data_IF_524038561477
#
_entry.id   IF_524038561477
#
_cell.length_a   1.000
_cell.length_b   1.000
_cell.length_c   1.000
_cell.angle_alpha   90.00
_cell.angle_beta   90.00
_cell.angle_gamma   90.00
#
_symmetry.space_group_name_H-M   'P 1'
#
loop_
_entity.id
_entity.type
_entity.pdbx_description
1 polymer ?
#
# COMPACT_ATOMS: atom_id res chain seq x y z
N UNK A 1 37.30 -1.42 -73.41
CA UNK A 1 37.58 -0.37 -72.74
C UNK A 1 37.87 -0.24 -71.76
N UNK A 2 38.26 -0.08 -70.38
CA UNK A 2 38.32 -0.54 -69.12
C UNK A 2 38.57 0.61 -68.42
N UNK A 3 37.09 1.41 -68.12
CA UNK A 3 37.42 2.48 -66.93
C UNK A 3 38.07 2.35 -65.83
N UNK A 4 39.26 3.12 -65.57
CA UNK A 4 39.43 2.90 -64.17
C UNK A 4 38.90 3.56 -63.30
N UNK A 5 38.40 3.49 -62.30
CA UNK A 5 38.00 4.53 -61.15
C UNK A 5 38.78 5.48 -60.49
N UNK A 6 38.64 6.80 -60.66
CA UNK A 6 39.53 7.92 -59.74
C UNK A 6 39.79 7.48 -58.79
N UNK A 7 40.78 7.39 -58.60
CA UNK A 7 41.50 7.22 -57.34
C UNK A 7 41.39 8.83 -56.67
N UNK A 8 40.36 8.77 -55.49
CA UNK A 8 39.47 9.84 -54.99
C UNK A 8 41.00 10.31 -53.81
N UNK A 9 41.92 11.32 -54.42
CA UNK A 9 42.74 11.51 -53.31
C UNK A 9 42.04 12.10 -51.57
N UNK A 10 42.48 11.04 -50.86
CA UNK A 10 42.26 11.17 -49.04
C UNK A 10 42.84 12.24 -48.92
N UNK A 11 42.34 13.71 -48.38
CA UNK A 11 42.67 14.75 -47.36
C UNK A 11 42.79 14.11 -46.50
N UNK A 12 43.52 13.96 -45.96
CA UNK A 12 43.51 13.86 -44.40
C UNK A 12 43.09 15.03 -43.51
N UNK A 13 42.61 15.19 -42.25
CA UNK A 13 42.23 16.16 -41.13
C UNK A 13 43.02 16.67 -40.92
N UNK A 14 43.22 18.17 -40.74
CA UNK A 14 43.81 18.95 -39.92
C UNK A 14 44.26 18.76 -38.45
N UNK A 15 45.07 19.40 -37.81
CA UNK A 15 45.53 18.89 -36.38
C UNK A 15 44.20 19.76 -35.60
N UNK A 16 44.21 20.76 -35.93
CA UNK A 16 42.45 21.92 -35.44
C UNK A 16 41.29 21.07 -35.62
N UNK A 17 41.08 20.53 -36.31
CA UNK A 17 39.66 19.71 -36.89
C UNK A 17 39.99 18.64 -35.85
N UNK A 18 40.72 17.77 -35.58
CA UNK A 18 40.71 16.55 -34.63
C UNK A 18 40.60 17.53 -33.41
N UNK A 19 41.41 18.50 -33.10
CA UNK A 19 41.49 18.39 -31.70
C UNK A 19 39.68 19.09 -31.40
N UNK A 20 39.16 20.11 -32.58
CA UNK A 20 37.65 20.51 -32.20
C UNK A 20 36.70 18.99 -32.37
N UNK A 21 36.80 17.82 -32.78
CA UNK A 21 36.43 16.82 -33.46
C UNK A 21 36.22 16.16 -31.78
N UNK A 22 37.65 16.23 -31.01
CA UNK A 22 37.66 15.45 -29.41
C UNK A 22 37.33 15.79 -28.85
N UNK A 23 37.10 17.91 -28.47
CA UNK A 23 36.71 18.98 -27.70
C UNK A 23 34.69 18.41 -28.33
N UNK A 24 34.29 18.39 -28.78
CA UNK A 24 32.69 18.46 -29.30
C UNK A 24 32.36 17.07 -28.62
N UNK A 25 32.65 15.82 -29.11
CA UNK A 25 32.68 14.60 -28.86
C UNK A 25 32.86 14.36 -27.22
N UNK A 26 34.13 15.15 -26.35
CA UNK A 26 33.61 15.30 -25.22
C UNK A 26 32.70 15.71 -24.05
N UNK A 27 32.34 16.71 -24.70
CA UNK A 27 31.55 17.69 -24.53
C UNK A 27 29.53 16.88 -24.27
N UNK A 28 29.80 16.67 -25.70
CA UNK A 28 28.73 15.20 -26.01
C UNK A 28 28.38 14.38 -24.76
N UNK A 29 29.81 13.46 -24.63
CA UNK A 29 29.05 12.40 -23.86
C UNK A 29 29.46 12.70 -22.38
N UNK A 30 29.68 13.78 -21.86
CA UNK A 30 29.49 14.61 -20.52
C UNK A 30 28.02 14.95 -20.34
N UNK A 31 27.65 15.48 -21.26
CA UNK A 31 25.94 15.83 -21.81
C UNK A 31 25.51 13.84 -21.50
N UNK A 32 25.36 13.03 -21.81
CA UNK A 32 25.25 11.80 -21.71
C UNK A 32 24.89 11.27 -20.69
N UNK A 33 26.49 11.21 -20.34
CA UNK A 33 26.80 10.79 -18.51
C UNK A 33 25.86 11.16 -17.92
N UNK A 34 25.31 12.27 -17.63
CA UNK A 34 24.94 13.43 -16.80
C UNK A 34 23.25 12.73 -16.95
N UNK A 35 22.70 12.64 -17.75
CA UNK A 35 21.61 11.94 -18.08
C UNK A 35 21.45 10.59 -17.26
N UNK A 36 21.87 9.96 -17.47
CA UNK A 36 22.13 8.31 -17.16
C UNK A 36 22.73 8.01 -15.85
N UNK A 37 23.47 9.81 -15.07
CA UNK A 37 23.36 9.66 -13.75
C UNK A 37 21.85 9.91 -12.97
N UNK A 38 21.37 10.65 -13.73
CA UNK A 38 19.76 11.31 -12.99
C UNK A 38 19.16 10.11 -13.15
N UNK A 39 19.29 9.32 -13.92
CA UNK A 39 18.18 8.00 -14.02
C UNK A 39 18.68 7.23 -13.34
N UNK A 40 20.17 7.12 -13.18
CA UNK A 40 20.53 6.18 -11.96
C UNK A 40 19.91 5.99 -10.36
N UNK A 41 20.09 7.30 -10.03
CA UNK A 41 19.90 7.68 -9.01
C UNK A 41 18.58 7.58 -8.40
N UNK A 42 17.59 8.34 -9.39
CA UNK A 42 16.32 7.88 -9.28
C UNK A 42 15.25 6.59 -9.52
N UNK A 43 16.24 5.81 -9.83
CA UNK A 43 15.75 4.63 -10.64
C UNK A 43 15.18 3.42 -9.09
N UNK A 44 15.62 3.38 -7.66
CA UNK A 44 15.30 2.61 -6.77
C UNK A 44 13.73 3.04 -6.62
N UNK A 45 13.61 4.62 -6.72
CA UNK A 45 11.94 4.75 -6.12
C UNK A 45 10.85 4.53 -6.76
N UNK A 46 11.03 3.80 -7.96
CA UNK A 46 9.51 2.85 -8.40
C UNK A 46 9.76 1.86 -7.85
N UNK A 47 10.44 1.08 -7.66
CA UNK A 47 10.59 -0.11 -6.74
C UNK A 47 9.95 -0.33 -5.60
N UNK A 48 10.82 0.97 -4.87
CA UNK A 48 10.17 0.98 -3.39
C UNK A 48 8.75 0.99 -3.68
N UNK A 49 7.97 2.26 -4.02
CA UNK A 49 6.74 2.81 -4.03
C UNK A 49 6.16 1.38 -4.54
N UNK A 50 6.37 0.06 -5.26
CA UNK A 50 5.88 -0.79 -5.60
C UNK A 50 5.89 -1.60 -4.52
N UNK A 51 6.70 -1.95 -4.03
CA UNK A 51 7.06 -2.65 -2.79
C UNK A 51 5.99 -2.33 -1.57
N UNK A 52 5.73 -0.89 -1.20
CA UNK A 52 5.16 -0.27 -0.33
C UNK A 52 3.35 -0.55 -0.79
N UNK A 53 3.23 -0.08 -1.72
CA UNK A 53 2.16 -0.63 -2.56
C UNK A 53 1.49 -1.97 -2.55
N UNK A 54 2.54 -2.88 -2.57
CA UNK A 54 2.46 -4.61 -2.45
C UNK A 54 1.71 -4.87 -0.61
N UNK A 55 2.64 -4.31 0.18
CA UNK A 55 2.53 -4.09 1.39
C UNK A 55 1.05 -3.87 2.23
N UNK A 56 0.77 -2.44 1.46
CA UNK A 56 -0.17 -1.86 1.47
C UNK A 56 -1.71 -2.64 1.35
N UNK A 57 -2.14 -3.46 -0.04
CA UNK A 57 -2.96 -4.46 -0.68
C UNK A 57 -2.60 -4.91 0.40
N UNK A 58 -1.98 -5.82 0.39
CA UNK A 58 -1.54 -7.56 1.36
C UNK A 58 -2.07 -7.07 2.90
N UNK A 59 -1.95 -5.48 3.16
CA UNK A 59 -2.20 -5.32 4.97
C UNK A 59 -4.13 -5.24 4.89
N UNK A 60 -4.31 -4.51 3.67
CA UNK A 60 -5.53 -4.19 3.43
C UNK A 60 -6.84 -5.17 3.03
N UNK A 61 -5.70 -6.20 2.51
CA UNK A 61 -6.81 -7.51 1.60
C UNK A 61 -7.13 -7.84 3.00
N UNK A 62 -5.89 -8.13 4.16
CA UNK A 62 -5.78 -9.12 5.46
C UNK A 62 -6.87 -8.26 6.29
N UNK A 63 -7.27 -7.06 6.70
CA UNK A 63 -7.67 -6.41 7.17
C UNK A 63 -9.60 -6.27 6.88
N UNK A 64 -9.75 -6.40 5.58
CA UNK A 64 -10.63 -6.77 5.23
C UNK A 64 -11.33 -7.81 5.17
N UNK A 65 -10.85 -9.01 5.30
CA UNK A 65 -10.89 -10.64 5.03
C UNK A 65 -11.78 -10.66 6.25
N UNK A 66 -11.18 -10.17 7.76
CA UNK A 66 -11.52 -10.34 9.50
C UNK A 66 -12.86 -9.97 9.39
N UNK A 67 -13.53 -10.52 10.10
CA UNK A 67 -15.13 -10.75 10.24
C UNK A 67 -15.44 -9.27 10.76
N UNK A 68 -17.05 -8.99 10.42
CA UNK A 68 -17.78 -7.62 11.27
C UNK A 68 -19.22 -8.18 11.89
N UNK A 69 -19.18 -8.44 12.77
CA UNK A 69 -19.71 -9.56 14.25
C UNK A 69 -20.16 -8.43 14.69
N UNK A 70 -21.77 -8.53 15.46
CA UNK A 70 -21.95 -8.73 16.74
C UNK A 70 -21.47 -9.02 18.00
N UNK A 71 -20.91 -10.22 17.59
CA UNK A 71 -19.98 -10.91 18.68
C UNK A 71 -18.39 -11.03 18.90
N UNK A 72 -17.69 -11.21 19.67
CA UNK A 72 -16.54 -11.48 19.69
C UNK A 72 -16.53 -12.79 18.75
N UNK A 73 -15.21 -12.71 18.40
CA UNK A 73 -14.85 -14.59 17.37
C UNK A 73 -14.80 -15.87 18.46
N UNK A 74 -14.34 -15.62 19.66
CA UNK A 74 -14.58 -16.74 20.58
C UNK A 74 -16.28 -16.86 21.48
N UNK A 75 -17.08 -15.81 21.21
CA UNK A 75 -18.67 -16.16 21.50
C UNK A 75 -19.16 -17.29 20.60
N UNK A 76 -19.66 -18.19 21.97
CA UNK A 76 -20.68 -19.39 21.49
C UNK A 76 -21.42 -19.13 20.47
N UNK A 77 -22.41 -17.73 20.40
CA UNK A 77 -23.54 -17.20 19.91
C UNK A 77 -23.07 -16.69 18.56
N UNK A 78 -21.74 -15.98 18.18
CA UNK A 78 -21.58 -15.28 16.99
C UNK A 78 -21.78 -15.84 15.60
N UNK A 79 -22.22 -17.18 15.50
CA UNK A 79 -22.84 -17.59 14.78
C UNK A 79 -24.55 -18.20 14.52
N UNK A 80 -25.00 -18.00 15.48
CA UNK A 80 -26.43 -18.22 16.21
C UNK A 80 -27.27 -17.47 15.29
N UNK A 81 -28.41 -18.15 14.83
CA UNK A 81 -29.73 -17.30 14.07
C UNK A 81 -30.36 -16.49 15.09
N UNK A 82 -30.09 -16.65 16.49
CA UNK A 82 -31.19 -15.93 17.27
C UNK A 82 -30.28 -14.65 17.82
N UNK A 83 -28.84 -14.91 17.19
CA UNK A 83 -28.13 -13.28 17.64
C UNK A 83 -28.41 -12.19 16.90
N UNK A 84 -29.42 -11.25 17.20
CA UNK A 84 -29.78 -9.73 16.05
C UNK A 84 -29.00 -8.82 16.79
N UNK A 85 -28.53 -8.63 17.55
CA UNK A 85 -27.93 -7.47 18.33
C UNK A 85 -26.90 -8.09 19.08
N UNK A 86 -25.60 -7.23 19.70
CA UNK A 86 -24.56 -7.14 20.08
C UNK A 86 -25.59 -7.44 21.80
N UNK A 87 -26.62 -7.47 22.05
CA UNK A 87 -27.22 -7.54 23.48
C UNK A 87 -27.41 -9.00 23.37
N UNK A 88 -27.48 -9.52 22.17
CA UNK A 88 -27.62 -11.29 22.52
C UNK A 88 -26.42 -11.65 22.78
N UNK A 89 -24.90 -11.24 22.38
CA UNK A 89 -23.80 -11.93 22.70
C UNK A 89 -23.10 -11.98 24.38
N UNK A 90 -22.88 -12.97 24.80
CA UNK A 90 -21.67 -13.31 25.82
C UNK A 90 -20.94 -12.33 26.06
N UNK A 91 -19.82 -12.22 25.01
CA UNK A 91 -18.99 -11.56 24.84
C UNK A 91 -19.06 -10.65 23.56
N UNK A 92 -19.12 -9.42 23.76
CA UNK A 92 -19.97 -8.45 22.78
C UNK A 92 -18.24 -7.84 22.26
N UNK A 93 -18.65 -7.67 20.45
CA UNK A 93 -17.30 -7.32 20.02
C UNK A 93 -17.35 -5.69 20.56
N UNK A 94 -16.01 -5.35 20.29
CA UNK A 94 -15.96 -3.55 20.64
C UNK A 94 -14.30 -2.72 19.89
N UNK A 95 -14.58 -1.94 19.53
CA UNK A 95 -13.43 -0.93 19.19
C UNK A 95 -12.27 -1.35 19.83
N UNK A 96 -11.39 -2.12 18.80
CA UNK A 96 -9.86 -2.11 19.17
C UNK A 96 -9.62 -2.86 19.80
N UNK A 97 -8.01 -3.73 19.58
CA UNK A 97 -7.74 -5.16 19.66
C UNK A 97 -8.04 -5.05 21.27
N UNK A 98 -8.31 -6.85 20.96
CA UNK A 98 -8.83 -7.65 22.35
C UNK A 98 -7.81 -8.37 22.75
N UNK A 99 -7.82 -8.49 24.53
CA UNK A 99 -6.63 -9.59 25.35
C UNK A 99 -6.79 -10.71 24.69
N UNK A 100 -5.55 -11.37 24.24
CA UNK A 100 -5.39 -12.79 23.62
C UNK A 100 -5.70 -12.56 22.19
N UNK A 101 -5.95 -12.11 21.92
CA UNK A 101 -6.36 -11.75 20.55
C UNK A 101 -4.96 -11.43 19.83
N UNK A 102 -4.57 -12.94 18.73
CA UNK A 102 -3.30 -12.83 17.69
C UNK A 102 -3.72 -12.74 16.32
N UNK A 103 -2.79 -11.75 15.85
CA UNK A 103 -3.26 -11.98 14.51
C UNK A 103 -2.76 -12.90 13.20
N UNK A 104 -3.37 -13.33 12.40
CA UNK A 104 -4.63 -12.43 12.10
C UNK A 104 -6.09 -12.34 12.82
N UNK A 105 -6.52 -10.94 13.33
CA UNK A 105 -7.69 -11.11 14.22
C UNK A 105 -8.93 -11.17 13.48
N UNK A 106 -9.53 -11.71 14.31
CA UNK A 106 -11.10 -12.34 13.83
C UNK A 106 -12.29 -11.12 13.72
N UNK A 107 -11.89 -10.01 14.31
CA UNK A 107 -12.52 -8.74 13.78
C UNK A 107 -11.87 -7.67 12.85
N UNK A 108 -12.43 -6.99 12.14
CA UNK A 108 -12.12 -5.65 11.58
C UNK A 108 -11.51 -5.06 12.18
N UNK A 109 -12.24 -5.16 13.51
CA UNK A 109 -11.72 -3.44 14.48
C UNK A 109 -10.80 -3.97 15.62
N UNK A 110 -10.80 -4.99 15.66
CA UNK A 110 -9.18 -5.22 16.25
C UNK A 110 -8.18 -4.90 15.91
N UNK A 111 -8.16 -4.51 14.59
CA UNK A 111 -6.71 -3.91 13.65
C UNK A 111 -6.27 -2.44 13.87
N UNK A 112 -5.67 -2.07 14.11
CA UNK A 112 -4.23 -1.19 14.44
C UNK A 112 -3.03 -0.97 15.29
N UNK A 113 -2.67 0.04 14.83
CA UNK A 113 -1.19 0.57 14.85
C UNK A 113 -0.16 -0.22 13.89
N UNK A 114 0.73 -0.47 14.46
CA UNK A 114 2.03 -0.43 13.24
C UNK A 114 2.42 -1.96 13.41
N UNK A 115 2.94 -2.25 12.30
CA UNK A 115 3.15 -3.43 11.48
C UNK A 115 4.61 -4.05 10.66
N UNK A 116 5.86 -4.58 11.35
CA UNK A 116 6.50 -4.91 10.43
C UNK A 116 6.76 -6.15 10.05
N UNK A 117 5.44 -6.95 9.76
CA UNK A 117 5.43 -8.37 9.13
C UNK A 117 4.13 -8.97 8.84
N UNK A 118 3.76 -9.81 7.44
CA UNK A 118 2.43 -9.94 7.55
C UNK A 118 2.04 -10.95 8.41
N UNK A 119 0.54 -11.42 8.38
CA UNK A 119 0.08 -12.24 9.04
C UNK A 119 0.13 -13.54 9.59
N UNK A 120 0.94 -14.22 8.82
CA UNK A 120 2.27 -15.24 8.75
C UNK A 120 3.53 -14.93 9.85
N UNK A 121 3.84 -14.29 9.81
CA UNK A 121 4.73 -13.45 10.90
C UNK A 121 6.05 -13.39 9.95
N UNK A 122 5.95 -13.43 8.18
CA UNK A 122 6.97 -13.16 7.61
C UNK A 122 7.76 -11.36 7.98
N UNK A 123 8.74 -11.12 7.57
CA UNK A 123 9.09 -9.52 8.23
C UNK A 123 8.69 -9.43 7.18
N UNK A 124 8.49 -7.84 6.76
CA UNK A 124 8.56 -6.66 5.65
C UNK A 124 10.08 -6.42 5.36
N UNK A 125 10.03 -6.17 4.05
CA UNK A 125 11.76 -5.95 3.82
C UNK A 125 12.01 -4.44 4.78
N UNK A 126 13.27 -4.57 4.78
CA UNK A 126 13.95 -3.72 5.59
C UNK A 126 13.56 -1.95 5.83
N UNK A 127 12.90 -1.96 6.46
CA UNK A 127 12.88 0.05 6.31
C UNK A 127 11.29 -0.22 6.12
N UNK A 128 10.77 -1.11 5.92
CA UNK A 128 9.32 -0.31 5.52
C UNK A 128 8.08 -0.69 6.94
N UNK A 129 7.16 -0.27 6.74
CA UNK A 129 6.46 0.05 8.41
C UNK A 129 5.20 0.18 8.20
N UNK A 130 4.16 -0.56 7.86
CA UNK A 130 2.37 -0.55 7.60
C UNK A 130 1.98 -0.20 9.56
N UNK A 131 1.02 0.82 8.89
CA UNK A 131 -0.16 1.40 10.58
C UNK A 131 -1.23 1.37 9.68
N UNK A 132 -1.73 0.99 10.38
CA UNK A 132 -3.46 0.63 10.19
C UNK A 132 -4.03 1.33 11.00
N UNK A 133 -5.02 2.04 10.77
CA UNK A 133 -6.38 3.25 11.44
C UNK A 133 -7.41 2.95 11.52
N UNK A 134 -8.35 1.78 12.03
CA UNK A 134 -9.41 1.19 11.68
C UNK A 134 -10.19 2.63 12.53
N UNK A 135 -11.35 3.07 12.30
CA UNK A 135 -12.30 3.94 12.62
C UNK A 135 -13.75 4.01 12.33
N UNK A 136 -14.88 4.05 12.76
CA UNK A 136 -16.77 4.44 12.19
C UNK A 136 -16.47 5.54 11.49
N UNK A 137 -17.34 5.57 10.05
CA UNK A 137 -17.63 6.17 9.29
C UNK A 137 -18.88 6.08 9.18
N UNK A 138 -19.96 7.58 9.82
CA UNK A 138 -21.17 7.79 9.42
C UNK A 138 -21.02 8.53 8.37
N UNK A 139 -20.60 8.66 7.15
CA UNK A 139 -20.55 9.73 6.13
C UNK A 139 -20.89 8.96 4.57
N UNK A 140 -20.74 7.38 4.95
CA UNK A 140 -20.50 6.81 4.09
C UNK A 140 -22.01 6.77 3.36
N UNK A 141 -22.00 7.24 2.18
CA UNK A 141 -23.61 7.24 1.43
C UNK A 141 -23.93 8.43 1.10
N UNK A 142 -24.82 7.85 -0.34
CA UNK A 142 -25.25 9.95 -0.63
C UNK A 142 -25.98 10.78 -0.01
N UNK A 143 -26.17 12.02 -0.10
CA UNK A 143 -26.06 13.14 0.78
C UNK A 143 -27.91 12.46 1.54
N UNK A 144 -27.85 12.51 2.81
CA UNK A 144 -29.57 12.12 2.76
C UNK A 144 -29.71 10.79 3.12
N UNK A 145 -29.17 10.13 2.90
CA UNK A 145 -29.22 8.06 3.00
C UNK A 145 -27.74 7.94 3.53
N UNK A 146 -27.01 8.10 4.27
CA UNK A 146 -25.96 8.05 4.73
C UNK A 146 -26.07 6.57 5.69
N UNK A 147 -24.79 6.08 5.62
CA UNK A 147 -25.44 4.99 6.85
C UNK A 147 -25.13 5.08 8.00
N UNK A 148 -25.56 5.44 9.22
CA UNK A 148 -25.42 6.25 10.37
C UNK A 148 -24.84 5.10 10.70
N UNK A 149 -23.58 5.69 11.63
CA UNK A 149 -22.14 4.56 12.07
C UNK A 149 -21.46 5.29 13.34
N UNK A 150 -22.19 4.62 14.37
CA UNK A 150 -21.22 5.47 15.38
C UNK A 150 -20.07 4.46 16.45
N UNK A 151 -19.56 4.74 17.82
CA UNK A 151 -18.57 3.65 18.76
C UNK A 151 -18.91 3.57 19.78
N UNK A 152 -20.19 4.90 20.13
CA UNK A 152 -20.55 5.22 21.67
C UNK A 152 -21.93 3.50 21.63
N UNK A 153 -22.23 3.06 20.68
CA UNK A 153 -23.61 1.79 20.79
C UNK A 153 -22.96 0.88 19.46
N UNK A 154 -22.81 -0.38 20.45
CA UNK A 154 -21.49 -1.55 19.53
C UNK A 154 -22.52 -1.45 18.67
N UNK A 155 -24.01 -2.12 18.72
CA UNK A 155 -25.16 -1.98 17.79
C UNK A 155 -24.89 -1.13 16.20
N UNK A 156 -24.78 0.50 16.44
CA UNK A 156 -24.71 1.17 15.66
C UNK A 156 -23.41 1.21 14.66
N UNK A 157 -22.40 0.50 14.92
CA UNK A 157 -21.17 -0.07 14.32
C UNK A 157 -20.92 -0.60 13.56
N UNK A 158 -21.88 0.47 11.88
CA UNK A 158 -22.29 -0.32 11.10
C UNK A 158 -21.08 0.02 9.75
N UNK A 159 -20.46 0.63 9.43
CA UNK A 159 -19.19 1.33 8.86
C UNK A 159 -17.85 1.38 9.63
N UNK A 160 -17.05 0.82 9.14
CA UNK A 160 -15.42 1.14 9.36
C UNK A 160 -14.99 1.27 8.13
N UNK A 161 -14.05 2.48 8.78
CA UNK A 161 -13.27 3.16 7.30
C UNK A 161 -12.24 2.75 7.53
N UNK A 162 -11.14 2.10 7.20
CA UNK A 162 -10.17 1.00 6.96
C UNK A 162 -8.63 1.98 6.34
N UNK A 163 -7.87 2.78 7.13
CA UNK A 163 -6.67 3.17 6.54
C UNK A 163 -5.42 2.65 6.98
N UNK A 164 -4.67 2.20 5.11
CA UNK A 164 -3.46 1.67 5.66
C UNK A 164 -2.31 2.71 5.18
N UNK A 165 -1.21 2.88 5.90
CA UNK A 165 -0.32 3.65 5.34
C UNK A 165 1.12 2.74 5.78
N UNK A 166 1.47 2.94 4.83
CA UNK A 166 3.08 2.08 4.46
C UNK A 166 4.03 3.11 4.48
N UNK A 167 5.34 3.22 4.97
CA UNK A 167 6.04 4.00 5.12
C UNK A 167 7.52 3.10 4.79
N UNK A 168 8.50 3.74 3.84
CA UNK A 168 9.73 3.30 4.00
C UNK A 168 10.61 4.72 4.71
N UNK A 169 11.55 3.81 5.72
CA UNK A 169 12.52 4.62 6.29
C UNK A 169 12.00 6.70 6.80
N UNK A 170 11.08 6.66 6.51
CA UNK A 170 10.51 8.58 6.88
C UNK A 170 10.12 8.94 5.36
N UNK A 171 10.42 8.40 4.62
CA UNK A 171 10.33 8.76 2.63
C UNK A 171 9.00 8.48 2.93
N UNK A 172 8.59 9.03 1.11
CA UNK A 172 6.78 9.32 0.88
C UNK A 172 6.30 8.00 1.41
N UNK A 173 4.87 8.89 1.88
CA UNK A 173 3.76 7.13 2.55
C UNK A 173 3.03 6.92 1.06
N UNK A 174 2.88 5.45 1.11
CA UNK A 174 1.61 4.62 0.27
C UNK A 174 0.29 4.37 1.56
N UNK A 175 -0.50 5.74 0.96
CA UNK A 175 -1.85 5.48 1.88
C UNK A 175 -2.92 4.83 1.32
N UNK A 176 -3.71 3.49 1.57
CA UNK A 176 -5.11 3.09 0.94
C UNK A 176 -5.71 3.09 1.97
N UNK A 177 -7.05 3.80 1.83
CA UNK A 177 -8.26 3.69 2.41
C UNK A 177 -9.41 2.60 1.87
N UNK A 178 -9.95 2.44 2.19
CA UNK A 178 -11.38 1.02 2.49
C UNK A 178 -12.32 1.50 3.79
N UNK A 179 -13.03 0.42 3.22
CA UNK A 179 -14.94 0.64 4.10
C UNK A 179 -14.93 -1.00 3.98
N UNK A 180 -15.61 -1.20 5.54
CA UNK A 180 -16.61 -2.22 5.78
C UNK A 180 -17.40 -2.07 5.97
N UNK A 181 -18.80 -2.69 5.29
CA UNK A 181 -19.78 -2.33 5.90
C UNK A 181 -20.23 -3.85 7.09
N UNK A 182 -21.06 -3.56 7.73
CA UNK A 182 -21.48 -5.00 8.81
C UNK A 182 -23.28 -5.48 8.20
N UNK A 183 -22.42 -6.41 6.81
CA UNK A 183 -23.82 -6.53 5.86
C UNK A 183 -23.97 -8.14 6.49
N UNK A 184 -22.83 -8.69 6.93
CA UNK A 184 -23.24 -10.58 7.57
C UNK A 184 -22.86 -10.10 9.27
N UNK A 185 -23.64 -10.05 10.04
CA UNK A 185 -23.18 -9.76 11.46
C UNK A 185 -23.01 -11.04 12.49
N UNK A 186 -23.41 -12.19 11.64
CA UNK A 186 -23.45 -13.58 11.96
C UNK A 186 -22.16 -14.53 11.56
N UNK A 187 -21.38 -13.89 11.09
CA UNK A 187 -20.35 -15.09 10.05
C UNK A 187 -19.01 -14.57 10.32
N UNK A 188 -18.66 -15.50 11.21
CA UNK A 188 -17.35 -15.97 11.13
C UNK A 188 -16.52 -16.73 9.98
#
# INVERSE_FOLDING_TARGET
>A
MSFKPARRAQSGVSLIELVMFIVIVGIAVVGVLRVFDLGARNSPDPMRRKQALAIAESMMEEVRLAHFTFCDGNDPKAELPETLSTADCAIKEGMGQEANNSRPFDNVNDYGGSYTNDAAGNPFPAGYTATVVVVTDGTLGPAGAQIASDVALPDNMRVLRITVTVRHNGDDDVVLDGYRTRYAPRSL
#
